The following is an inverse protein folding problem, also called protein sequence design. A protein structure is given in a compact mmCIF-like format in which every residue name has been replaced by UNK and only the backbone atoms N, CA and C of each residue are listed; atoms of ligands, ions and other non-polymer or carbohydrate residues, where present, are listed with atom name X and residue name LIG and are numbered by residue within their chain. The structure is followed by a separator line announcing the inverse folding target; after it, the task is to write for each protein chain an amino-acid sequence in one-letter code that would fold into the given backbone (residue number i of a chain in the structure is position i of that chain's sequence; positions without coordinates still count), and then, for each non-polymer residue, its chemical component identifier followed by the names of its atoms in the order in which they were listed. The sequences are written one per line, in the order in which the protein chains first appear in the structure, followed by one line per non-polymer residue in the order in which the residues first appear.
data_IF_391285198999
#
_entry.id   IF_391285198999
#
_cell.length_a   1.000
_cell.length_b   1.000
_cell.length_c   1.000
_cell.angle_alpha   90.00
_cell.angle_beta   90.00
_cell.angle_gamma   90.00
#
_symmetry.space_group_name_H-M   'P 1'
#
loop_
_entity.id
_entity.type
_entity.pdbx_description
1 polymer ?
#
# COMPACT_ATOMS: atom_id res chain seq x y z
N UNK A 1 -16.96 3.42 -4.66
CA UNK A 1 -16.61 2.48 -5.02
C UNK A 1 -15.26 3.02 -5.07
N UNK A 2 -14.27 2.35 -4.27
CA UNK A 2 -13.08 3.02 -3.58
C UNK A 2 -12.64 1.32 -4.80
N UNK A 3 -10.55 1.47 -4.49
CA UNK A 3 -9.55 0.82 -5.40
C UNK A 3 -9.76 -0.42 -4.41
N UNK A 4 -10.22 -0.46 -3.42
CA UNK A 4 -10.12 -1.59 -2.64
C UNK A 4 -11.37 -2.24 -2.26
N UNK A 5 -12.14 -1.36 -2.56
CA UNK A 5 -13.55 -2.40 -3.40
C UNK A 5 -13.92 -3.27 -4.01
N UNK A 6 -12.85 -2.89 -4.97
CA UNK A 6 -12.76 -3.27 -6.59
C UNK A 6 -11.72 -4.85 -6.29
N UNK A 7 -11.42 -4.83 -5.06
CA UNK A 7 -10.47 -6.07 -5.01
C UNK A 7 -8.82 -5.14 -5.39
N UNK A 8 -8.30 -4.32 -5.43
CA UNK A 8 -7.43 -3.75 -5.98
C UNK A 8 -6.07 -4.10 -5.22
N UNK A 9 -5.31 -5.05 -5.13
CA UNK A 9 -3.99 -5.33 -4.53
C UNK A 9 -2.70 -4.79 -5.02
N UNK A 10 -1.67 -4.55 -4.10
CA UNK A 10 -0.09 -4.04 -4.25
C UNK A 10 0.04 -2.71 -4.46
N UNK A 11 -1.32 -1.88 -3.38
CA UNK A 11 -1.14 -0.26 -3.76
C UNK A 11 0.29 0.19 -2.62
N UNK A 12 0.81 0.94 -3.32
CA UNK A 12 1.45 1.67 -2.82
C UNK A 12 1.42 2.80 -2.20
N UNK A 13 1.53 3.05 -0.68
CA UNK A 13 1.03 4.37 0.13
C UNK A 13 2.24 5.38 0.45
N UNK A 14 1.78 6.73 0.27
CA UNK A 14 3.21 7.36 0.77
C UNK A 14 3.28 8.56 0.50
N UNK A 15 3.90 9.85 0.60
CA UNK A 15 4.91 9.02 1.96
C UNK A 15 5.13 8.69 3.29
N UNK A 16 3.27 10.26 3.41
CA UNK A 16 3.07 9.74 4.74
C UNK A 16 1.65 8.49 5.02
N UNK A 17 1.62 8.14 5.80
CA UNK A 17 0.40 7.43 6.35
C UNK A 17 -0.45 8.14 6.73
N UNK A 18 -1.78 8.28 6.13
CA UNK A 18 -3.08 9.11 6.42
C UNK A 18 -2.71 9.21 8.05
N UNK A 19 -3.48 10.18 8.65
CA UNK A 19 -3.48 10.55 10.03
C UNK A 19 -4.46 9.87 10.80
N UNK A 20 -5.72 9.30 10.00
CA UNK A 20 -6.60 8.34 10.77
C UNK A 20 -5.95 6.98 10.65
N UNK A 21 -5.13 6.23 9.79
CA UNK A 21 -4.52 5.31 10.25
C UNK A 21 -3.74 5.09 11.34
N UNK A 22 -4.21 3.90 12.30
CA UNK A 22 -3.70 3.48 13.03
C UNK A 22 -2.70 2.32 12.68
N UNK A 23 -2.09 1.73 14.08
CA UNK A 23 -1.31 0.03 13.06
C UNK A 23 -2.20 -0.70 13.05
N UNK A 24 -3.37 -0.91 13.49
CA UNK A 24 -4.52 -1.78 13.56
C UNK A 24 -4.95 -1.99 12.15
N UNK A 25 -5.67 -0.68 11.94
CA UNK A 25 -6.37 -0.27 10.50
C UNK A 25 -4.79 -0.85 9.62
N UNK A 26 -3.73 -0.16 9.75
CA UNK A 26 -2.47 -0.74 9.14
C UNK A 26 -2.85 -2.23 9.13
N UNK A 27 -2.40 -3.06 9.90
CA UNK A 27 -2.42 -3.97 9.64
C UNK A 27 -3.63 -5.02 9.10
N UNK A 28 -5.01 -4.10 8.99
CA UNK A 28 -6.27 -4.60 8.38
C UNK A 28 -5.94 -4.36 6.88
N UNK A 29 -5.03 -3.21 6.49
CA UNK A 29 -5.18 -2.85 5.20
C UNK A 29 -3.61 -3.88 4.01
N UNK A 30 -2.79 -3.95 5.03
CA UNK A 30 -1.66 -5.32 4.39
C UNK A 30 -2.49 -6.52 4.20
N UNK A 31 -3.07 -7.00 5.34
CA UNK A 31 -3.55 -8.45 5.55
C UNK A 31 -4.42 -8.71 4.10
N UNK A 32 -5.38 -8.00 4.02
CA UNK A 32 -6.32 -7.86 3.21
C UNK A 32 -6.15 -7.60 1.26
N UNK A 33 -5.27 -6.70 1.45
CA UNK A 33 -5.13 -5.92 0.39
C UNK A 33 -3.85 -5.63 -0.24
N UNK A 34 -2.70 -5.94 0.73
CA UNK A 34 -1.31 -5.84 0.84
C UNK A 34 -0.64 -4.46 0.52
N UNK A 35 -1.31 -3.48 0.71
CA UNK A 35 -0.74 -2.26 0.86
C UNK A 35 0.65 -2.11 1.35
N UNK A 36 1.57 -1.54 0.54
CA UNK A 36 2.97 -1.40 0.75
C UNK A 36 3.21 0.09 1.25
N UNK A 37 4.22 0.25 1.98
CA UNK A 37 4.89 1.80 1.96
C UNK A 37 5.78 2.19 1.03
N UNK A 38 5.66 3.52 0.53
CA UNK A 38 6.88 3.32 -0.60
C UNK A 38 8.02 3.59 0.26
N UNK A 39 9.05 3.09 -0.59
CA UNK A 39 10.46 3.70 -0.38
C UNK A 39 11.48 3.97 -1.43
N UNK A 40 12.90 3.58 -1.37
CA UNK A 40 13.25 4.64 -2.04
C UNK A 40 12.93 4.69 -3.46
N UNK A 41 12.82 5.57 -4.58
CA UNK A 41 12.47 5.66 -6.20
C UNK A 41 12.89 4.43 -6.52
N UNK A 42 14.42 4.19 -6.88
CA UNK A 42 14.87 3.14 -7.60
C UNK A 42 14.41 1.80 -7.17
N UNK A 43 13.83 1.70 -6.19
CA UNK A 43 13.71 0.14 -5.42
C UNK A 43 12.26 -0.15 -5.47
N UNK A 44 11.63 1.18 -5.46
CA UNK A 44 9.81 0.93 -5.45
C UNK A 44 9.56 0.50 -7.57
N UNK A 45 10.48 1.44 -7.97
CA UNK A 45 10.35 1.19 -9.84
C UNK A 45 10.74 0.04 -9.99
N UNK A 46 11.68 -0.99 -9.29
CA UNK A 46 12.09 -2.50 -9.84
C UNK A 46 11.46 -3.24 -9.56
N UNK A 47 10.93 -2.92 -8.58
CA UNK A 47 9.22 -3.99 -7.27
C UNK A 47 8.47 -4.01 -8.23
N UNK A 48 7.56 -2.38 -8.45
CA UNK A 48 7.06 -2.93 -9.66
C UNK A 48 6.90 -3.09 -11.07
N UNK A 49 8.28 -3.41 -11.86
CA UNK A 49 8.46 -3.84 -13.19
C UNK A 49 8.64 -5.50 -12.82
N UNK A 50 8.93 -5.78 -11.88
CA UNK A 50 8.98 -7.28 -11.86
C UNK A 50 7.64 -8.00 -11.67
N UNK A 51 6.68 -7.16 -11.41
CA UNK A 51 5.23 -7.67 -10.89
C UNK A 51 4.90 -8.04 -12.36
#
# INVERSE_FOLDING_TARGET
WSLLYLGVKNIRLGPIVPAWVNEEILKVLVDNFNIKLINEPEKDIKEILKG
#
